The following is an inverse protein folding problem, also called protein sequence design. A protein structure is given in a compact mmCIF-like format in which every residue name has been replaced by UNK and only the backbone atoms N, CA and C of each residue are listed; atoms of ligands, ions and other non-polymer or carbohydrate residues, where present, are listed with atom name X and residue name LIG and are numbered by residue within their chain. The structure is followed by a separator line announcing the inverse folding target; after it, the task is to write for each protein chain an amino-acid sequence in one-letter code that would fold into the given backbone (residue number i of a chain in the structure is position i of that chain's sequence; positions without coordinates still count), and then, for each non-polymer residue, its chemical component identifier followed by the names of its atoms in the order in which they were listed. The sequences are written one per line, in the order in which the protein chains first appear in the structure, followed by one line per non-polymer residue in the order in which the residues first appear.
data_IF_430518699372
#
_entry.id   IF_430518699372
#
_cell.length_a   1.000
_cell.length_b   1.000
_cell.length_c   1.000
_cell.angle_alpha   90.00
_cell.angle_beta   90.00
_cell.angle_gamma   90.00
#
_symmetry.space_group_name_H-M   'P 1'
#
loop_
_entity.id
_entity.type
_entity.pdbx_description
1 polymer ?
#
# COMPACT_ATOMS: atom_id res chain seq x y z
N UNK A 1 -0.18 -14.91 -7.47
CA UNK A 1 0.30 -14.47 -6.79
C UNK A 1 1.57 -13.35 -8.43
N UNK A 2 2.13 -14.59 -8.57
CA UNK A 2 3.63 -13.81 -9.57
C UNK A 2 3.23 -13.51 -10.57
N UNK A 3 1.81 -13.85 -11.61
CA UNK A 3 1.57 -13.86 -12.71
C UNK A 3 0.71 -12.53 -12.98
N UNK A 4 -0.05 -12.45 -11.43
CA UNK A 4 -0.59 -10.87 -11.90
C UNK A 4 0.53 -9.71 -11.30
N UNK A 5 0.94 -10.24 -10.64
CA UNK A 5 2.50 -9.26 -10.47
C UNK A 5 2.93 -8.87 -12.03
N UNK A 6 3.65 -10.26 -12.45
CA UNK A 6 4.20 -9.53 -13.89
C UNK A 6 3.13 -8.92 -14.88
N UNK A 7 1.79 -9.63 -15.06
CA UNK A 7 0.56 -8.46 -15.85
C UNK A 7 0.80 -7.32 -15.32
N UNK A 8 0.88 -6.91 -14.16
CA UNK A 8 0.19 -5.29 -13.48
C UNK A 8 1.82 -4.14 -13.61
N UNK A 9 3.15 -5.09 -13.88
CA UNK A 9 4.13 -4.07 -14.25
C UNK A 9 4.47 -3.85 -15.59
N UNK A 10 3.94 -4.91 -16.33
CA UNK A 10 3.97 -4.73 -18.33
C UNK A 10 2.85 -3.34 -18.22
N UNK A 11 1.94 -3.62 -17.23
CA UNK A 11 0.83 -2.02 -17.48
C UNK A 11 1.55 -0.33 -17.25
N UNK A 12 2.22 0.08 -17.73
CA UNK A 12 2.69 1.42 -17.72
C UNK A 12 1.74 2.55 -17.67
N UNK A 13 1.07 2.13 -16.06
CA UNK A 13 0.55 3.25 -15.25
C UNK A 13 1.33 5.03 -14.78
N UNK A 14 2.03 5.20 -16.31
CA UNK A 14 2.36 6.15 -16.34
C UNK A 14 1.79 7.57 -16.23
N UNK A 15 1.63 8.68 -15.98
CA UNK A 15 1.10 10.21 -16.22
C UNK A 15 0.84 10.53 -17.48
N UNK A 16 -0.54 10.84 -17.78
CA UNK A 16 -0.75 10.87 -19.43
C UNK A 16 -0.85 9.52 -20.48
N UNK A 17 -0.59 8.38 -20.01
CA UNK A 17 -1.24 7.15 -20.65
C UNK A 17 -2.48 6.32 -20.38
N UNK A 18 -3.17 6.56 -20.85
CA UNK A 18 -4.87 6.74 -20.34
C UNK A 18 -5.22 5.56 -20.69
N UNK A 19 -5.12 4.64 -21.72
CA UNK A 19 -5.18 3.39 -22.16
C UNK A 19 -4.54 2.37 -20.76
N UNK A 20 -3.26 2.20 -20.75
CA UNK A 20 -2.43 1.85 -19.63
C UNK A 20 -3.22 2.41 -18.21
N UNK A 21 -3.78 3.29 -17.93
CA UNK A 21 -4.14 3.88 -16.87
C UNK A 21 -5.43 2.96 -16.62
N UNK A 22 -6.18 3.17 -17.64
CA UNK A 22 -7.50 2.40 -17.54
C UNK A 22 -7.23 0.37 -17.26
N UNK A 23 -6.80 0.15 -18.08
CA UNK A 23 -6.10 -1.42 -17.74
C UNK A 23 -5.66 -1.63 -16.49
N UNK A 24 -4.87 -1.26 -15.99
CA UNK A 24 -4.41 -0.74 -14.37
C UNK A 24 -5.16 -0.53 -13.25
N UNK A 25 -6.26 0.05 -13.67
CA UNK A 25 -7.67 0.11 -12.89
C UNK A 25 -8.59 -1.10 -13.02
N UNK A 26 -8.97 -1.22 -14.06
CA UNK A 26 -9.44 -2.73 -14.51
C UNK A 26 -8.67 -4.13 -13.68
N UNK A 27 -7.73 -3.99 -13.80
CA UNK A 27 -6.71 -4.99 -12.90
C UNK A 27 -7.03 -4.83 -11.74
N UNK A 28 -6.94 -3.61 -11.23
CA UNK A 28 -6.79 -3.86 -9.28
C UNK A 28 -8.43 -3.69 -8.98
N UNK A 29 -9.47 -3.26 -10.04
CA UNK A 29 -10.87 -3.62 -9.28
C UNK A 29 -11.17 -5.02 -9.44
N UNK A 30 -11.06 -5.93 -10.88
CA UNK A 30 -10.89 -7.67 -10.99
C UNK A 30 -10.80 -7.71 -9.60
N UNK A 31 -9.37 -7.49 -9.46
CA UNK A 31 -9.38 -8.29 -7.87
C UNK A 31 -9.86 -8.37 -6.61
N UNK A 32 -10.02 -6.83 -6.66
CA UNK A 32 -10.87 -6.65 -5.18
C UNK A 32 -12.38 -6.96 -5.45
N UNK A 33 -12.64 -7.03 -6.60
CA UNK A 33 -14.39 -7.71 -6.52
C UNK A 33 -14.00 -8.76 -5.84
N UNK A 34 -13.18 -9.68 -5.99
CA UNK A 34 -13.25 -11.50 -5.74
C UNK A 34 -13.42 -11.72 -4.71
N UNK A 35 -12.89 -10.18 -3.91
CA UNK A 35 -12.61 -10.52 -2.22
C UNK A 35 -13.87 -9.81 -1.59
N UNK A 36 -14.67 -9.15 -2.54
CA UNK A 36 -16.12 -8.96 -2.32
C UNK A 36 -15.80 -7.12 -1.70
N UNK A 37 -15.06 -6.62 -2.44
CA UNK A 37 -15.29 -5.21 -2.13
C UNK A 37 -16.04 -4.40 -3.00
N UNK A 38 -16.81 -3.43 -2.48
CA UNK A 38 -17.73 -2.32 -3.46
C UNK A 38 -16.35 -1.12 -3.75
N UNK A 39 -16.86 -1.06 -4.98
CA UNK A 39 -15.67 0.12 -5.81
C UNK A 39 -16.50 1.03 -6.71
N UNK A 40 -15.67 2.06 -6.01
CA UNK A 40 -15.86 3.67 -7.03
C UNK A 40 -14.83 4.09 -7.90
N UNK A 41 -14.79 4.79 -9.12
CA UNK A 41 -13.63 5.62 -9.63
C UNK A 41 -14.02 6.86 -9.68
N UNK A 42 -13.40 7.55 -8.38
CA UNK A 42 -13.50 9.27 -8.09
C UNK A 42 -12.34 10.21 -8.83
N UNK A 43 -13.26 11.16 -9.28
CA UNK A 43 -12.10 12.42 -9.34
C UNK A 43 -11.95 12.44 -11.07
N UNK A 44 -11.71 13.34 -11.44
CA UNK A 44 -11.52 14.32 -12.90
C UNK A 44 -10.10 14.40 -12.45
N UNK A 45 -9.11 13.25 -13.45
CA UNK A 45 -7.51 13.79 -13.20
C UNK A 45 -7.73 14.17 -14.84
N UNK A 46 -6.49 15.33 -14.64
CA UNK A 46 -5.88 15.73 -15.83
C UNK A 46 -4.67 14.64 -16.48
N UNK A 47 -4.53 13.62 -15.71
CA UNK A 47 -3.28 12.46 -16.12
C UNK A 47 -3.85 11.70 -16.39
N UNK A 48 -5.20 11.84 -16.32
CA UNK A 48 -5.96 10.03 -16.76
C UNK A 48 -5.99 9.16 -15.69
N UNK A 49 -5.94 9.75 -14.02
CA UNK A 49 -5.65 8.64 -13.26
C UNK A 49 -5.91 9.45 -11.98
N UNK A 50 -7.58 8.74 -11.86
CA UNK A 50 -8.70 8.97 -10.99
C UNK A 50 -8.29 8.18 -9.44
N UNK A 51 -9.17 8.20 -8.36
CA UNK A 51 -8.88 7.81 -7.48
C UNK A 51 -9.28 6.70 -6.83
N UNK A 52 -9.19 5.09 -6.77
CA UNK A 52 -9.73 4.01 -6.47
C UNK A 52 -10.27 4.23 -5.02
N UNK A 53 -11.67 4.10 -4.96
CA UNK A 53 -12.22 4.16 -3.46
C UNK A 53 -12.64 2.88 -3.67
N UNK A 54 -12.02 1.43 -3.02
CA UNK A 54 -12.85 0.36 -2.12
C UNK A 54 -13.24 -0.23 -0.90
N UNK A 55 -14.35 -0.47 -0.52
CA UNK A 55 -14.79 -0.22 0.84
C UNK A 55 -15.22 -1.68 1.23
N UNK A 56 -14.63 -2.83 2.11
CA UNK A 56 -15.37 -3.71 2.08
C UNK A 56 -16.26 -3.58 3.63
N UNK A 57 -17.32 -4.08 3.32
CA UNK A 57 -18.53 -4.53 4.51
C UNK A 57 -17.92 -5.79 5.27
N UNK A 58 -18.00 -5.33 6.57
CA UNK A 58 -18.43 -6.64 7.35
C UNK A 58 -19.38 -6.39 8.67
N UNK A 59 -20.58 -6.76 8.11
CA UNK A 59 -21.83 -6.33 9.35
C UNK A 59 -21.65 -7.11 10.50
N UNK A 60 -20.74 -8.00 10.77
CA UNK A 60 -20.37 -8.55 12.17
C UNK A 60 -19.57 -7.94 12.76
N UNK A 61 -19.14 -6.70 12.37
CA UNK A 61 -17.37 -6.63 12.58
C UNK A 61 -17.62 -5.04 12.89
N UNK A 62 -17.10 -4.25 14.35
CA UNK A 62 -17.71 -3.03 14.49
C UNK A 62 -16.31 -2.62 13.80
N UNK A 63 -14.89 -3.61 13.97
CA UNK A 63 -13.58 -3.06 13.51
C UNK A 63 -13.25 -2.64 12.11
N UNK A 64 -12.89 -1.45 12.00
CA UNK A 64 -11.98 -1.06 10.91
C UNK A 64 -10.95 -0.52 10.43
N UNK A 65 -10.42 -0.48 9.90
CA UNK A 65 -8.45 0.01 9.39
C UNK A 65 -8.95 0.86 7.88
N UNK A 66 -8.16 1.75 7.75
CA UNK A 66 -8.06 2.53 6.44
C UNK A 66 -6.65 2.32 5.69
N UNK A 67 -6.84 1.76 4.38
CA UNK A 67 -5.53 1.24 3.52
C UNK A 67 -5.16 2.27 2.89
N UNK A 68 -4.04 2.68 2.68
CA UNK A 68 -3.31 3.31 1.66
C UNK A 68 -2.38 2.40 0.43
N UNK A 69 -2.92 2.73 -0.71
CA UNK A 69 -1.76 2.35 -1.94
C UNK A 69 -1.64 3.72 -3.02
N UNK A 70 -0.77 3.66 -3.80
CA UNK A 70 -1.12 4.21 -5.18
C UNK A 70 -1.04 3.10 -6.59
N UNK A 71 -1.75 3.44 -7.34
CA UNK A 71 -1.06 2.16 -9.10
C UNK A 71 -0.18 2.93 -9.63
N UNK A 72 -0.03 4.16 -10.14
CA UNK A 72 0.88 5.19 -10.61
C UNK A 72 2.03 4.73 -10.31
N UNK A 73 2.91 4.78 -11.38
CA UNK A 73 4.44 5.05 -11.13
C UNK A 73 5.20 5.76 -11.98
N UNK A 74 6.61 6.11 -11.37
CA UNK A 74 7.26 7.21 -11.86
C UNK A 74 7.52 7.23 -13.12
N UNK A 75 7.93 7.91 -14.30
CA UNK A 75 7.99 7.85 -15.63
C UNK A 75 10.00 7.71 -15.69
N UNK A 76 9.69 6.51 -16.70
CA UNK A 76 11.60 6.17 -17.02
C UNK A 76 12.40 7.47 -17.52
N UNK A 77 13.30 8.12 -17.15
CA UNK A 77 13.97 9.26 -17.06
C UNK A 77 14.93 8.46 -18.31
N UNK A 78 15.46 9.57 -19.41
CA UNK A 78 16.29 8.69 -20.38
C UNK A 78 17.75 8.96 -20.07
N UNK A 79 17.80 9.68 -18.67
CA UNK A 79 18.89 8.99 -18.29
C UNK A 79 19.33 7.80 -17.31
N UNK A 80 18.37 7.22 -17.16
CA UNK A 80 18.08 5.88 -16.51
C UNK A 80 18.64 4.89 -16.99
N UNK A 81 19.84 4.34 -16.46
CA UNK A 81 20.69 2.73 -17.33
C UNK A 81 19.67 1.43 -16.64
N UNK A 82 19.18 1.00 -17.09
CA UNK A 82 17.80 -0.08 -16.80
C UNK A 82 18.74 -1.42 -17.65
N UNK A 83 19.15 -2.12 -16.36
CA UNK A 83 19.91 -3.47 -17.01
C UNK A 83 18.84 -4.61 -17.49
N UNK A 84 17.78 -4.08 -17.17
CA UNK A 84 16.30 -5.06 -17.62
C UNK A 84 15.26 -4.65 -18.20
N UNK A 85 14.37 -4.98 -19.07
CA UNK A 85 13.34 -3.80 -19.08
C UNK A 85 12.62 -3.46 -17.95
N UNK A 86 12.36 -2.49 -17.45
CA UNK A 86 11.74 -1.57 -16.69
C UNK A 86 10.17 -2.21 -16.52
N UNK A 87 9.78 -2.40 -17.67
CA UNK A 87 8.18 -3.15 -17.25
C UNK A 87 8.08 -4.89 -17.94
N UNK A 88 8.80 -5.45 -17.71
CA UNK A 88 9.16 -6.88 -17.38
C UNK A 88 9.82 -6.90 -16.17
N UNK A 89 8.79 -7.84 -15.06
CA UNK A 89 9.32 -8.56 -13.77
C UNK A 89 10.64 -9.23 -13.92
N UNK A 90 11.82 -8.96 -13.70
CA UNK A 90 13.27 -9.62 -14.57
C UNK A 90 13.28 -10.63 -12.70
N UNK A 91 13.62 -11.53 -12.80
CA UNK A 91 14.04 -12.51 -11.53
C UNK A 91 15.16 -12.69 -12.00
N UNK A 92 16.33 -11.94 -10.60
CA UNK A 92 17.58 -12.34 -10.59
C UNK A 92 17.95 -12.31 -8.96
N UNK A 93 18.79 -12.73 -8.92
CA UNK A 93 19.90 -13.04 -7.49
C UNK A 93 18.94 -12.56 -6.25
N UNK A 94 17.67 -13.47 -6.63
CA UNK A 94 16.47 -13.33 -5.14
C UNK A 94 16.12 -12.02 -5.39
N UNK A 95 15.93 -10.92 -6.06
CA UNK A 95 15.28 -9.70 -6.52
C UNK A 95 14.34 -9.93 -7.69
N UNK A 96 12.87 -9.22 -7.65
CA UNK A 96 12.41 -8.74 -8.62
C UNK A 96 12.82 -7.40 -9.52
N UNK A 97 13.07 -6.87 -10.44
CA UNK A 97 13.38 -5.71 -11.13
C UNK A 97 12.36 -5.30 -11.83
N UNK A 98 12.14 -4.22 -11.58
CA UNK A 98 11.27 -3.37 -12.41
C UNK A 98 10.71 -2.23 -11.97
N UNK A 99 10.15 -1.09 -12.45
CA UNK A 99 9.38 0.08 -12.15
C UNK A 99 8.43 -0.02 -11.26
N UNK A 100 8.12 0.55 -9.99
CA UNK A 100 6.89 0.35 -9.40
C UNK A 100 6.62 -0.86 -8.14
N UNK A 101 8.17 -1.54 -8.80
CA UNK A 101 7.79 -2.96 -7.86
C UNK A 101 7.91 -2.98 -6.40
N UNK A 102 9.12 -1.73 -6.01
CA UNK A 102 8.77 -1.57 -4.76
C UNK A 102 8.15 0.07 -4.24
N UNK A 103 7.65 0.60 -5.28
CA UNK A 103 6.51 1.90 -4.91
C UNK A 103 5.74 1.75 -6.06
N UNK A 104 4.53 1.06 -5.51
CA UNK A 104 4.17 0.01 -4.32
C UNK A 104 3.41 -1.14 -5.31
N UNK A 105 3.19 -0.98 -6.60
CA UNK A 105 3.01 -2.47 -7.02
C UNK A 105 3.16 -3.71 -6.57
N UNK A 106 4.27 -4.01 -6.14
CA UNK A 106 4.44 -5.39 -5.57
C UNK A 106 4.01 -5.95 -4.17
N UNK A 107 3.80 -4.12 -3.30
CA UNK A 107 3.17 -4.43 -1.93
C UNK A 107 1.63 -4.10 -1.93
N UNK A 108 1.23 -3.29 -3.27
CA UNK A 108 -0.38 -3.76 -3.61
C UNK A 108 -0.47 -4.81 -3.75
N UNK A 109 -0.50 -5.49 -4.82
CA UNK A 109 -0.04 -7.07 -5.26
C UNK A 109 -0.24 -8.05 -4.06
N UNK A 110 0.84 -7.60 -2.98
CA UNK A 110 0.87 -8.77 -2.25
C UNK A 110 -0.18 -8.65 -1.05
N UNK A 111 -0.64 -7.33 -0.77
CA UNK A 111 -1.39 -7.34 0.38
C UNK A 111 -3.18 -7.35 -0.26
N UNK A 112 -3.12 -7.54 -1.71
CA UNK A 112 -4.47 -8.34 -2.68
C UNK A 112 -4.68 -9.72 -2.02
N UNK A 113 -3.49 -10.47 -2.32
CA UNK A 113 -3.30 -11.73 -2.29
C UNK A 113 -3.50 -12.38 -0.96
N UNK A 114 -2.92 -11.84 0.04
CA UNK A 114 -3.18 -12.03 1.49
C UNK A 114 -4.46 -11.55 1.99
N UNK A 115 -5.39 -10.50 1.27
CA UNK A 115 -7.00 -10.63 1.84
C UNK A 115 -7.86 -11.87 1.11
N UNK A 116 -7.37 -11.90 -0.63
CA UNK A 116 -7.80 -13.16 -1.00
C UNK A 116 -7.23 -14.70 -0.48
N UNK A 117 -6.32 -15.28 -0.06
CA UNK A 117 -6.13 -16.15 0.50
C UNK A 117 -7.00 -16.07 2.05
N UNK A 118 -6.94 -15.20 2.45
CA UNK A 118 -7.58 -15.18 3.64
C UNK A 118 -9.45 -15.49 3.83
N UNK A 119 -9.82 -14.79 2.74
CA UNK A 119 -11.38 -15.12 2.40
C UNK A 119 -11.21 -16.64 1.59
N UNK A 120 -10.92 -17.19 1.11
CA UNK A 120 -10.37 -18.70 0.90
C UNK A 120 -10.58 -19.25 1.90
N UNK A 121 -9.82 -19.10 2.83
CA UNK A 121 -9.76 -19.58 4.14
C UNK A 121 -10.70 -19.69 5.19
N UNK A 122 -11.59 -18.82 4.90
CA UNK A 122 -13.05 -18.27 5.68
C UNK A 122 -12.24 -17.56 6.62
N UNK A 123 -11.04 -17.22 7.00
CA UNK A 123 -10.89 -15.88 8.02
C UNK A 123 -11.52 -14.80 7.98
N UNK A 124 -11.41 -13.84 9.16
CA UNK A 124 -12.22 -12.65 9.38
C UNK A 124 -11.66 -11.87 8.77
N UNK A 125 -12.07 -11.09 8.30
CA UNK A 125 -11.45 -9.78 7.57
C UNK A 125 -12.51 -8.54 7.90
N UNK A 126 -12.01 -7.31 8.54
CA UNK A 126 -12.87 -6.16 9.39
C UNK A 126 -13.25 -4.73 8.16
N UNK A 127 -13.84 -4.41 8.82
CA UNK A 127 -13.85 -3.23 7.56
C UNK A 127 -12.92 -2.86 7.33
N UNK A 128 -13.43 -2.70 5.96
CA UNK A 128 -11.55 -1.68 4.82
C UNK A 128 -12.15 -0.48 4.44
N UNK A 129 -11.49 0.48 4.73
CA UNK A 129 -11.55 1.55 3.61
C UNK A 129 -10.44 1.43 2.39
N UNK A 130 -10.39 1.09 1.53
CA UNK A 130 -9.20 1.08 1.08
C UNK A 130 -9.00 1.99 -0.22
N UNK A 131 -8.33 3.43 0.07
CA UNK A 131 -7.46 4.22 -0.90
C UNK A 131 -6.40 4.04 -2.05
N UNK A 132 -6.75 3.91 -2.79
CA UNK A 132 -5.61 3.43 -4.16
C UNK A 132 -5.51 4.47 -4.86
N UNK A 133 -4.44 5.38 -4.89
CA UNK A 133 -4.80 6.55 -5.82
C UNK A 133 -3.86 6.89 -7.21
N UNK A 134 -3.83 7.50 -8.38
CA UNK A 134 -3.34 7.22 -9.45
C UNK A 134 -2.76 8.55 -9.59
N UNK A 135 -2.07 9.43 -9.03
CA UNK A 135 -1.52 10.79 -8.70
C UNK A 135 -0.67 11.15 -7.83
N UNK A 136 -0.14 9.48 -7.09
CA UNK A 136 0.94 10.16 -5.98
C UNK A 136 2.67 10.89 -6.95
N UNK A 137 2.50 10.18 -7.80
CA UNK A 137 4.11 10.31 -8.29
C UNK A 137 4.60 11.84 -9.15
N UNK A 138 3.47 12.64 -9.06
CA UNK A 138 2.99 13.25 -10.22
C UNK A 138 2.22 14.56 -8.94
N UNK A 139 1.87 14.21 -7.77
CA UNK A 139 1.60 14.84 -6.72
C UNK A 139 0.26 15.70 -6.99
N UNK A 140 -0.74 15.49 -8.07
CA UNK A 140 -1.72 16.00 -8.51
C UNK A 140 -2.80 15.90 -7.72
N UNK A 141 -3.73 16.86 -8.29
CA UNK A 141 -4.96 17.48 -7.42
C UNK A 141 -5.85 17.06 -6.94
N UNK A 142 -6.23 15.91 -7.66
CA UNK A 142 -7.57 14.84 -7.76
C UNK A 142 -7.11 14.01 -6.42
N UNK A 143 -6.43 13.56 -6.14
CA UNK A 143 -6.82 13.34 -4.36
C UNK A 143 -6.98 13.64 -3.70
N UNK A 144 -6.92 14.81 -3.26
CA UNK A 144 -6.80 16.19 -2.67
C UNK A 144 -8.74 16.81 -2.57
N UNK A 145 -9.26 16.40 -3.58
CA UNK A 145 -10.88 16.93 -3.61
C UNK A 145 -11.18 15.13 -3.28
N UNK A 146 -10.93 14.45 -3.42
CA UNK A 146 -11.79 13.02 -3.38
C UNK A 146 -11.46 12.16 -1.84
N UNK A 147 -10.07 12.29 -1.31
CA UNK A 147 -9.87 11.36 -0.04
C UNK A 147 -10.23 11.79 1.17
N UNK A 148 -10.41 13.39 1.25
CA UNK A 148 -10.87 13.85 2.69
C UNK A 148 -11.87 13.33 3.31
N UNK A 149 -13.11 13.43 2.12
CA UNK A 149 -14.59 12.66 2.75
C UNK A 149 -14.53 11.50 2.88
N UNK A 150 -14.31 10.66 2.27
CA UNK A 150 -14.28 9.42 2.61
C UNK A 150 -13.42 8.87 3.95
N UNK A 151 -12.61 9.50 4.17
CA UNK A 151 -11.50 9.18 5.78
C UNK A 151 -12.64 9.75 6.37
N UNK A 152 -12.89 10.92 6.45
CA UNK A 152 -13.94 11.68 7.45
C UNK A 152 -15.14 10.74 7.86
N UNK A 153 -16.25 9.96 6.99
CA UNK A 153 -17.17 9.07 6.52
C UNK A 153 -16.82 8.10 7.25
N UNK A 154 -15.54 7.20 6.96
CA UNK A 154 -15.37 6.01 7.57
C UNK A 154 -15.58 5.93 8.79
N UNK A 155 -14.32 6.41 9.30
CA UNK A 155 -14.06 6.83 10.91
C UNK A 155 -13.38 5.53 11.60
N UNK A 156 -12.58 4.69 10.79
CA UNK A 156 -11.25 4.24 11.18
C UNK A 156 -10.42 5.08 12.40
N UNK A 157 -10.18 4.19 12.92
CA UNK A 157 -8.81 4.37 14.00
C UNK A 157 -7.11 3.95 13.65
N UNK A 158 -6.71 2.86 12.81
CA UNK A 158 -5.60 2.56 12.06
C UNK A 158 -5.68 2.80 10.93
N UNK A 159 -4.33 3.76 10.25
CA UNK A 159 -4.29 4.13 9.00
C UNK A 159 -3.34 3.87 8.82
N UNK A 160 -3.41 2.54 7.62
CA UNK A 160 -1.83 2.18 7.24
C UNK A 160 -1.59 2.79 5.68
N UNK A 161 -0.24 2.92 5.33
CA UNK A 161 0.82 3.55 4.43
C UNK A 161 1.14 2.31 3.55
N UNK A 162 1.62 1.74 2.41
CA UNK A 162 2.39 1.01 1.91
C UNK A 162 3.95 1.14 2.46
N UNK A 163 3.97 2.15 2.97
CA UNK A 163 5.83 2.68 2.96
C UNK A 163 5.91 1.55 4.44
N UNK A 164 7.63 0.85 4.30
CA UNK A 164 7.66 0.17 5.11
C UNK A 164 9.20 -0.49 4.73
N UNK A 165 9.99 -0.13 5.30
CA UNK A 165 11.42 -0.37 5.15
C UNK A 165 12.19 -1.41 6.89
N UNK A 166 12.68 -2.11 6.23
CA UNK A 166 13.37 -3.15 6.59
C UNK A 166 14.96 -2.59 6.91
N UNK A 167 15.39 -2.22 8.27
CA UNK A 167 16.95 -2.08 8.47
C UNK A 167 17.59 -3.24 8.44
N UNK A 168 18.37 -3.43 7.09
CA UNK A 168 18.95 -4.75 6.92
C UNK A 168 17.50 -6.14 6.74
N UNK A 169 17.97 -7.05 7.98
CA UNK A 169 17.05 -7.86 8.39
C UNK A 169 15.89 -7.71 9.41
N UNK A 170 16.03 -6.31 10.06
CA UNK A 170 15.32 -6.44 11.40
C UNK A 170 14.18 -5.40 10.46
N UNK A 171 13.07 -5.33 11.05
CA UNK A 171 11.67 -5.00 10.30
C UNK A 171 11.55 -3.79 10.90
N UNK A 172 10.77 -2.74 10.81
CA UNK A 172 10.61 -1.41 10.93
C UNK A 172 9.00 -1.27 11.45
N UNK A 173 8.61 -0.43 12.29
CA UNK A 173 7.28 -0.22 11.93
C UNK A 173 7.03 1.12 12.11
N UNK A 174 6.82 2.00 11.34
CA UNK A 174 6.87 3.48 10.96
C UNK A 174 5.52 3.65 12.16
N UNK A 175 5.77 4.74 12.83
CA UNK A 175 4.05 5.75 13.25
C UNK A 175 4.51 6.85 13.57
N UNK A 176 3.28 7.59 13.35
CA UNK A 176 3.31 9.38 13.07
C UNK A 176 2.99 9.43 15.07
N UNK A 177 3.79 10.43 15.54
CA UNK A 177 3.24 10.85 17.38
C UNK A 177 2.10 11.79 17.01
N UNK A 178 1.03 11.44 17.19
CA UNK A 178 -0.11 12.50 17.69
C UNK A 178 0.45 12.72 19.16
N UNK A 179 1.10 12.52 19.87
CA UNK A 179 2.09 13.20 21.03
C UNK A 179 3.45 12.61 20.94
N UNK A 180 4.29 12.95 21.72
CA UNK A 180 5.78 12.73 21.90
C UNK A 180 6.20 11.29 22.60
N UNK A 181 4.51 10.93 23.01
CA UNK A 181 4.90 9.01 23.68
C UNK A 181 4.64 8.16 22.57
N UNK A 182 4.97 7.31 22.51
CA UNK A 182 4.97 5.72 21.97
C UNK A 182 3.45 5.37 22.49
N UNK A 183 3.16 5.23 21.35
CA UNK A 183 0.99 4.45 21.63
C UNK A 183 1.82 3.40 22.11
N UNK A 184 0.88 2.64 23.29
CA UNK A 184 1.21 1.60 23.88
C UNK A 184 0.72 0.18 22.99
N UNK A 185 0.10 0.41 21.80
CA UNK A 185 -0.64 -1.05 21.26
C UNK A 185 0.62 -0.91 20.52
N UNK A 186 1.68 -0.88 20.00
CA UNK A 186 2.41 -0.97 19.03
C UNK A 186 3.54 -1.78 19.43
N UNK A 187 3.17 -1.94 20.92
CA UNK A 187 4.28 -3.15 21.32
C UNK A 187 3.70 -4.57 21.17
N UNK A 188 2.00 -4.41 21.45
CA UNK A 188 1.19 -5.45 20.97
C UNK A 188 1.10 -6.08 19.09
N UNK A 189 1.29 -4.69 18.48
CA UNK A 189 1.17 -4.94 16.94
C UNK A 189 2.44 -5.50 16.97
N UNK A 190 3.42 -4.73 17.23
CA UNK A 190 4.49 -5.48 17.05
C UNK A 190 4.87 -7.36 17.50
N UNK A 191 4.42 -7.39 18.54
CA UNK A 191 4.31 -8.99 18.82
C UNK A 191 3.29 -10.04 17.90
N UNK A 192 2.64 -9.26 17.50
CA UNK A 192 1.23 -9.74 16.32
C UNK A 192 1.88 -9.84 15.10
N UNK A 193 2.63 -8.63 14.42
CA UNK A 193 3.35 -9.06 13.41
C UNK A 193 4.84 -9.45 12.73
N UNK A 194 5.39 -9.43 14.20
CA UNK A 194 7.38 -9.77 13.97
C UNK A 194 7.42 -10.50 15.06
N UNK A 195 6.67 -10.54 16.23
CA UNK A 195 6.79 -11.36 17.51
C UNK A 195 8.04 -10.74 18.51
N UNK A 196 7.91 -9.27 18.56
CA UNK A 196 8.85 -8.35 18.71
C UNK A 196 10.01 -7.78 18.51
N UNK A 197 10.46 -8.22 17.49
CA UNK A 197 11.66 -8.36 16.23
C UNK A 197 11.69 -7.06 15.84
N UNK A 198 10.71 -6.22 15.64
CA UNK A 198 10.21 -4.82 14.56
C UNK A 198 10.83 -3.70 16.26
N UNK A 199 11.70 -2.74 15.41
CA UNK A 199 12.13 -1.67 15.57
C UNK A 199 11.42 -0.65 15.60
N UNK A 200 10.92 0.49 16.33
CA UNK A 200 9.64 1.48 16.02
C UNK A 200 10.76 2.36 15.43
N UNK A 201 10.36 3.47 14.80
CA UNK A 201 10.83 4.41 13.84
C UNK A 201 9.84 5.80 13.72
N UNK A 202 9.69 6.46 14.54
CA UNK A 202 9.02 8.12 14.47
C UNK A 202 9.25 8.76 13.59
N UNK A 203 9.31 9.39 11.90
CA UNK A 203 9.12 9.73 10.93
C UNK A 203 8.42 10.69 11.45
N UNK A 204 9.43 11.67 11.52
CA UNK A 204 8.99 13.66 10.91
C UNK A 204 8.48 13.08 9.62
N UNK A 205 7.54 13.21 9.50
CA UNK A 205 7.14 13.38 7.94
C UNK A 205 7.09 14.71 7.14
N UNK A 206 7.40 15.61 6.42
CA UNK A 206 7.56 16.26 4.99
C UNK A 206 6.52 16.11 4.35
N UNK A 207 6.36 15.20 4.14
CA UNK A 207 5.12 14.43 3.70
C UNK A 207 3.66 14.74 3.99
N UNK A 208 3.60 14.94 5.40
CA UNK A 208 2.08 15.77 5.85
C UNK A 208 1.30 16.96 5.67
N UNK A 209 2.28 17.45 4.47
CA UNK A 209 1.75 18.66 3.90
C UNK A 209 1.08 18.27 1.72
N UNK A 210 2.15 17.14 1.58
CA UNK A 210 2.22 16.25 -0.11
C UNK A 210 0.97 15.33 -0.16
N UNK A 211 0.73 14.59 0.94
CA UNK A 211 0.00 13.29 0.61
C UNK A 211 -1.48 13.63 1.54
N UNK A 212 -2.60 13.55 0.85
CA UNK A 212 -3.96 14.23 1.08
C UNK A 212 -4.33 12.62 2.16
N UNK A 213 -3.89 11.73 1.96
CA UNK A 213 -4.06 10.77 2.59
C UNK A 213 -3.77 10.91 4.46
N UNK A 214 -2.34 10.90 4.74
CA UNK A 214 -1.84 11.10 5.81
C UNK A 214 -2.24 12.39 5.81
N UNK A 215 -2.53 13.69 5.35
CA UNK A 215 -2.91 15.15 5.82
C UNK A 215 -4.51 15.08 6.24
N UNK A 216 -5.05 13.64 5.78
CA UNK A 216 -6.54 14.38 6.29
C UNK A 216 -6.86 12.95 7.66
N UNK A 217 -5.88 12.39 7.80
CA UNK A 217 -5.87 11.30 9.18
C UNK A 217 -6.36 12.20 10.30
N UNK A 218 -7.47 11.88 10.88
CA UNK A 218 -8.15 12.97 12.05
C UNK A 218 -7.46 12.50 13.36
N UNK A 219 -8.35 13.86 14.37
CA UNK A 219 -7.67 13.47 15.38
C UNK A 219 -8.16 12.49 16.52
N UNK A 220 -7.03 12.13 16.77
CA UNK A 220 -7.10 10.62 17.40
C UNK A 220 -7.24 8.94 16.23
N UNK A 221 -6.57 9.35 15.28
CA UNK A 221 -6.18 8.08 14.23
C UNK A 221 -4.71 8.22 14.03
N UNK A 222 -4.56 6.64 13.94
CA UNK A 222 -3.01 6.31 13.86
C UNK A 222 -2.65 5.67 13.03
N UNK A 223 -1.70 6.64 12.14
CA UNK A 223 -0.62 6.25 11.19
C UNK A 223 0.05 5.06 11.15
N UNK A 224 0.61 4.31 10.90
CA UNK A 224 1.49 2.76 10.85
C UNK A 224 1.90 2.97 9.33
N UNK A 225 3.00 2.62 9.72
CA UNK A 225 4.01 1.97 7.88
C UNK A 225 4.53 0.48 8.51
N UNK A 226 4.51 -0.36 7.49
CA UNK A 226 5.39 -1.51 7.50
C UNK A 226 5.42 -2.12 6.14
N UNK A 227 6.13 -2.83 5.81
CA UNK A 227 6.32 -2.97 4.24
C UNK A 227 7.85 -4.12 4.13
N UNK A 228 8.49 -4.66 2.93
CA UNK A 228 8.82 -5.63 2.71
C UNK A 228 10.02 -4.60 2.20
N UNK A 229 10.19 -3.25 1.77
CA UNK A 229 11.48 -2.54 1.27
C UNK A 229 12.53 -2.89 2.09
N UNK A 230 13.82 -2.33 0.92
CA UNK A 230 15.19 -2.66 2.07
C UNK A 230 15.79 -1.40 1.65
N UNK A 231 16.87 -1.53 2.08
CA UNK A 231 18.26 -0.65 1.68
C UNK A 231 18.28 -0.62 -0.07
N UNK A 232 18.24 -1.44 -0.61
CA UNK A 232 18.41 -1.55 -1.92
C UNK A 232 16.74 -1.27 -3.06
N UNK A 233 16.48 -1.27 -2.79
CA UNK A 233 15.13 -1.08 -3.43
C UNK A 233 15.34 0.17 -4.84
N UNK A 234 16.02 0.72 -4.26
CA UNK A 234 16.35 2.21 -5.98
C UNK A 234 14.90 2.44 -5.99
N UNK A 235 14.03 2.98 -5.51
CA UNK A 235 12.72 3.72 -5.54
C UNK A 235 12.75 4.70 -6.33
N UNK A 236 12.30 5.03 -7.58
CA UNK A 236 12.63 6.74 -8.23
C UNK A 236 13.87 6.18 -9.05
N UNK A 237 14.51 5.46 -9.41
CA UNK A 237 15.26 4.96 -10.06
C UNK A 237 15.55 3.88 -10.52
N UNK A 238 16.75 3.70 -11.38
CA UNK A 238 16.90 2.79 -12.43
C UNK A 238 17.44 1.51 -11.25
N UNK A 239 16.76 0.60 -12.23
CA UNK A 239 16.68 -0.78 -11.51
C UNK A 239 16.56 -1.47 -10.05
N UNK A 240 15.48 -0.40 -10.09
CA UNK A 240 14.52 -0.11 -8.76
C UNK A 240 14.00 -1.74 -8.87
N UNK A 241 14.25 -2.33 -7.52
CA UNK A 241 14.08 -4.14 -6.89
C UNK A 241 13.60 -4.25 -5.22
N UNK A 242 12.94 -4.90 -5.59
CA UNK A 242 12.24 -6.27 -4.26
C UNK A 242 12.73 -7.45 -4.09
N UNK A 243 13.27 -7.38 -2.84
CA UNK A 243 13.60 -8.61 -2.29
C UNK A 243 12.55 -9.98 -2.66
N UNK A 244 12.92 -11.02 -3.06
CA UNK A 244 11.68 -12.39 -3.26
C UNK A 244 10.96 -12.38 -2.36
N UNK A 245 12.31 -12.75 -0.70
CA UNK A 245 11.48 -13.65 0.31
C UNK A 245 10.98 -12.59 1.13
N UNK A 246 11.50 -11.10 1.32
CA UNK A 246 10.49 -10.05 2.00
C UNK A 246 9.37 -9.94 1.58
N UNK A 247 9.01 -9.84 0.27
CA UNK A 247 7.60 -9.55 -0.28
C UNK A 247 6.81 -10.44 0.17
N UNK A 248 7.47 -12.11 -0.09
CA UNK A 248 6.40 -13.65 0.43
C UNK A 248 6.09 -13.17 2.02
N UNK A 249 7.47 -12.72 3.01
CA UNK A 249 7.40 -12.81 4.20
C UNK A 249 6.36 -11.75 4.79
N UNK A 250 6.49 -10.85 3.85
CA UNK A 250 5.08 -9.60 4.17
C UNK A 250 3.35 -9.81 3.57
N UNK A 251 3.34 -10.63 2.73
CA UNK A 251 1.92 -11.42 3.12
C UNK A 251 1.55 -11.73 3.76
N UNK A 252 2.52 -12.75 4.85
CA UNK A 252 2.06 -13.73 6.21
C UNK A 252 2.13 -12.56 7.10
N UNK A 253 2.98 -11.03 7.02
CA UNK A 253 2.78 -10.67 8.24
C UNK A 253 1.54 -9.13 7.89
N UNK A 254 1.12 -8.99 6.75
CA UNK A 254 -0.18 -8.39 6.66
C UNK A 254 -1.45 -9.25 6.59
N UNK A 255 -1.69 -10.56 7.01
CA UNK A 255 -2.28 -11.07 7.26
C UNK A 255 -2.25 -11.34 8.89
N UNK A 256 -1.39 -11.46 9.35
CA UNK A 256 -1.20 -10.91 10.80
C UNK A 256 -1.49 -9.65 11.30
N UNK A 257 -1.28 -8.70 10.46
CA UNK A 257 -1.82 -7.33 10.75
C UNK A 257 -3.35 -7.43 11.07
N UNK A 258 -4.28 -8.10 9.76
CA UNK A 258 -5.63 -7.94 9.65
C UNK A 258 -6.13 -8.76 10.60
N UNK A 259 -5.65 -10.20 11.27
CA UNK A 259 -6.21 -10.48 12.25
C UNK A 259 -5.89 -10.17 13.40
N UNK A 260 -4.84 -9.06 13.77
CA UNK A 260 -4.87 -7.95 14.66
C UNK A 260 -5.57 -7.17 15.06
N UNK A 261 -6.16 -6.59 13.74
CA UNK A 261 -7.53 -5.49 13.61
C UNK A 261 -8.58 -6.10 14.38
N UNK A 262 -8.68 -7.85 13.73
CA UNK A 262 -10.08 -7.78 14.33
C UNK A 262 -9.81 -8.07 16.05
N UNK A 263 -8.61 -8.18 16.60
CA UNK A 263 -8.71 -7.95 17.95
C UNK A 263 -8.46 -7.12 18.72
N UNK A 264 -7.77 -5.98 18.36
CA UNK A 264 -7.24 -4.93 19.22
C UNK A 264 -8.55 -4.44 19.79
N UNK A 265 -8.21 -3.27 20.73
CA UNK A 265 -9.09 -2.96 21.24
C UNK A 265 -8.88 -1.47 21.21
N UNK A 266 -8.30 -0.98 20.39
CA UNK A 266 -8.19 0.48 19.25
C UNK A 266 -9.69 0.72 18.88
#
# INVERSE_FOLDING_TARGET
MINTLKKFISIKTIANNKEANLEGIQLVKDLLEKIGFTISIEGDSPYNQPVIIAKYTNVDSSKKVTLYNHYDVEKINKKEKWKTDPFVLTETDGRYYARGIADNKGILICRIFALLEMKEKGLEIPNILWIIQGEEEVAGKTPFDVIPKHIAEFGAKIYVEETGVNKGEIPVIFYLPITKKQPSFLTELNNALYNGDAIFDNRSLSKFTKCPFVSNIPEGGFYIGFGPNDGRCNIHRENESLDMIKLEKHKQVFTRFIQWINKTEI
#
